data_IF_860429802721
#
_entry.id   IF_860429802721
#
_cell.length_a   1.000
_cell.length_b   1.000
_cell.length_c   1.000
_cell.angle_alpha   90.00
_cell.angle_beta   90.00
_cell.angle_gamma   90.00
#
_symmetry.space_group_name_H-M   'P 1'
#
loop_
_entity.id
_entity.type
_entity.pdbx_description
1 polymer ?
#
# COMPACT_ATOMS: atom_id res chain seq x y z
N UNK A 1 22.47 45.76 -33.56
CA UNK A 1 22.41 44.98 -32.87
C UNK A 1 23.54 43.99 -33.36
N UNK A 2 24.45 43.58 -32.52
CA UNK A 2 25.61 42.52 -32.46
C UNK A 2 25.10 41.41 -32.15
N UNK A 3 25.49 40.15 -33.24
CA UNK A 3 25.20 38.83 -32.54
C UNK A 3 26.14 38.77 -31.92
N UNK A 4 26.14 38.11 -30.38
CA UNK A 4 26.93 37.79 -29.33
C UNK A 4 27.30 35.71 -30.15
N UNK A 5 28.37 35.29 -30.84
CA UNK A 5 28.71 34.22 -30.76
C UNK A 5 29.22 33.33 -30.06
N UNK A 6 28.72 32.98 -29.06
CA UNK A 6 28.59 31.90 -27.86
C UNK A 6 29.73 31.18 -28.27
N UNK A 7 30.63 30.50 -27.66
CA UNK A 7 31.84 29.32 -28.18
C UNK A 7 31.09 28.46 -27.55
N UNK A 8 30.97 27.66 -28.24
CA UNK A 8 30.37 26.12 -27.79
C UNK A 8 31.00 25.67 -27.28
N UNK A 9 31.45 25.31 -25.67
CA UNK A 9 32.45 23.94 -25.35
C UNK A 9 32.09 22.87 -25.77
N UNK A 10 33.42 22.04 -26.25
CA UNK A 10 32.85 20.71 -26.25
C UNK A 10 32.34 20.34 -25.03
N UNK A 11 31.15 19.80 -25.53
CA UNK A 11 30.58 18.54 -24.11
C UNK A 11 31.77 17.79 -23.75
N UNK A 12 32.73 17.69 -23.43
CA UNK A 12 33.50 16.46 -22.88
C UNK A 12 32.57 15.62 -21.73
N UNK A 13 31.99 14.83 -22.80
CA UNK A 13 31.50 13.57 -21.84
C UNK A 13 32.57 12.96 -20.98
N UNK A 14 32.13 13.59 -19.87
CA UNK A 14 32.78 12.36 -18.85
C UNK A 14 31.97 11.98 -18.18
N UNK A 15 32.40 10.64 -18.80
CA UNK A 15 31.20 9.27 -17.75
C UNK A 15 31.14 9.61 -16.77
N UNK A 16 30.07 10.24 -16.14
CA UNK A 16 29.85 10.21 -15.05
C UNK A 16 29.30 8.92 -14.70
N UNK A 17 29.93 7.94 -14.01
CA UNK A 17 29.17 6.50 -13.98
C UNK A 17 27.93 6.59 -13.21
N UNK A 18 27.64 7.38 -12.29
CA UNK A 18 26.71 6.96 -11.24
C UNK A 18 25.45 8.46 -11.64
N UNK A 19 25.41 9.16 -12.60
CA UNK A 19 24.51 10.11 -12.61
C UNK A 19 23.70 10.12 -14.46
N UNK A 20 22.77 9.75 -14.54
CA UNK A 20 21.98 9.65 -15.40
C UNK A 20 22.18 11.01 -16.85
N UNK A 21 22.45 11.28 -17.76
CA UNK A 21 23.13 12.32 -18.58
C UNK A 21 21.36 12.71 -19.36
N UNK A 22 21.76 14.07 -19.58
CA UNK A 22 20.43 14.87 -19.56
C UNK A 22 19.66 14.65 -20.81
N UNK A 23 20.05 13.65 -21.72
CA UNK A 23 19.23 13.07 -22.57
C UNK A 23 18.89 11.80 -22.56
N UNK A 24 19.34 10.92 -21.54
CA UNK A 24 18.60 9.31 -21.37
C UNK A 24 17.35 9.10 -21.87
N UNK A 25 17.46 8.76 -22.87
CA UNK A 25 15.78 8.10 -23.24
C UNK A 25 15.67 6.35 -22.39
N UNK A 26 15.38 6.03 -21.57
CA UNK A 26 15.28 4.73 -21.21
C UNK A 26 13.91 4.02 -21.92
N UNK A 27 14.00 3.45 -22.61
CA UNK A 27 13.10 3.11 -23.92
C UNK A 27 12.32 1.69 -22.77
N UNK A 28 11.06 2.17 -22.70
CA UNK A 28 10.12 1.25 -21.82
C UNK A 28 9.59 0.45 -22.53
N UNK A 29 10.35 -1.06 -22.46
CA UNK A 29 8.79 -2.41 -23.25
C UNK A 29 8.04 -2.65 -22.32
N UNK A 30 6.49 -2.39 -22.49
CA UNK A 30 5.56 -2.96 -21.91
C UNK A 30 5.47 -4.39 -21.71
N UNK A 31 6.53 -5.63 -22.35
CA UNK A 31 6.25 -6.72 -22.75
C UNK A 31 6.99 -7.68 -22.04
N UNK A 32 8.19 -6.82 -21.56
CA UNK A 32 9.01 -7.26 -20.36
C UNK A 32 8.83 -7.96 -19.51
N UNK A 33 9.14 -9.03 -19.19
CA UNK A 33 8.71 -9.78 -17.71
C UNK A 33 9.22 -8.86 -16.48
N UNK A 34 8.45 -7.98 -15.60
CA UNK A 34 8.61 -7.32 -14.54
C UNK A 34 8.70 -7.98 -13.13
N UNK A 35 9.48 -7.63 -12.15
CA UNK A 35 9.73 -8.51 -11.25
C UNK A 35 8.58 -8.73 -10.16
N UNK A 36 8.33 -9.42 -10.40
CA UNK A 36 7.02 -10.33 -9.10
C UNK A 36 7.93 -10.24 -7.85
N UNK A 37 8.93 -10.71 -7.93
CA UNK A 37 9.46 -11.30 -6.13
C UNK A 37 9.21 -10.38 -5.69
N UNK A 38 8.44 -10.82 -4.42
CA UNK A 38 8.65 -10.08 -2.80
C UNK A 38 10.12 -9.13 -2.39
N UNK A 39 10.29 -8.04 -2.19
CA UNK A 39 10.92 -7.41 -1.35
C UNK A 39 10.84 -7.32 -0.18
N UNK A 40 12.32 -7.23 0.97
CA UNK A 40 11.91 -7.16 2.17
C UNK A 40 12.51 -5.03 2.64
N UNK A 41 11.75 -4.92 2.90
CA UNK A 41 11.69 -3.30 3.54
C UNK A 41 12.35 -3.66 5.10
N UNK A 42 13.64 -3.11 4.92
CA UNK A 42 13.62 -3.73 6.72
C UNK A 42 13.52 -5.22 7.04
N UNK A 43 12.47 -5.15 8.03
CA UNK A 43 12.10 -6.39 8.91
C UNK A 43 10.43 -6.79 8.27
N UNK A 44 9.88 -6.12 7.28
CA UNK A 44 8.53 -6.34 6.20
C UNK A 44 8.97 -6.74 5.04
N UNK A 45 8.05 -7.50 4.96
CA UNK A 45 7.81 -8.36 3.10
C UNK A 45 6.87 -7.44 2.31
N UNK A 46 7.31 -6.77 1.42
CA UNK A 46 6.59 -6.18 0.71
C UNK A 46 6.44 -6.68 -0.82
N UNK A 47 4.94 -7.60 -1.38
CA UNK A 47 4.26 -8.22 -2.33
C UNK A 47 4.60 -6.75 -3.62
N UNK A 48 5.42 -7.85 -4.68
CA UNK A 48 5.30 -6.69 -5.85
C UNK A 48 4.16 -7.50 -7.09
N UNK A 49 3.59 -6.50 -7.31
CA UNK A 49 2.27 -6.84 -8.44
C UNK A 49 2.77 -6.10 -9.88
N UNK A 50 2.96 -5.98 -10.98
CA UNK A 50 3.10 -5.72 -11.96
C UNK A 50 1.60 -5.68 -12.21
N UNK A 51 1.33 -4.02 -12.68
CA UNK A 51 -0.16 -3.80 -13.04
C UNK A 51 -0.30 -3.95 -14.69
N UNK A 52 -1.37 -4.71 -15.48
CA UNK A 52 -1.09 -4.83 -17.03
C UNK A 52 -1.79 -3.86 -17.43
N UNK A 53 -0.83 -3.20 -18.55
CA UNK A 53 -1.12 -2.18 -19.51
C UNK A 53 -0.67 -0.66 -18.97
N UNK A 54 0.13 -0.58 -17.58
CA UNK A 54 0.49 0.23 -16.67
C UNK A 54 2.11 0.34 -16.73
N UNK A 55 2.99 1.44 -16.41
CA UNK A 55 4.29 1.50 -15.93
C UNK A 55 4.50 1.22 -14.67
N UNK A 56 3.33 0.89 -13.52
CA UNK A 56 3.31 0.87 -12.63
C UNK A 56 3.62 -0.28 -11.71
N UNK A 57 3.81 -0.46 -10.78
CA UNK A 57 3.98 -2.08 -10.19
C UNK A 57 3.08 -1.48 -8.82
N UNK A 58 2.22 -1.80 -8.48
CA UNK A 58 1.57 -2.77 -7.45
C UNK A 58 2.27 -2.55 -5.87
N UNK A 59 2.70 -2.16 -4.82
CA UNK A 59 3.75 -2.52 -3.51
C UNK A 59 2.22 -2.81 -2.64
N UNK A 60 2.54 -4.52 -2.29
CA UNK A 60 1.55 -5.23 -1.52
C UNK A 60 2.18 -4.97 0.16
N UNK A 61 1.48 -4.06 1.00
CA UNK A 61 2.46 -4.68 2.57
C UNK A 61 1.64 -5.43 3.19
N UNK A 62 2.46 -6.43 3.53
CA UNK A 62 2.44 -8.19 3.71
C UNK A 62 2.60 -7.92 5.41
N UNK A 63 1.53 -8.37 6.27
CA UNK A 63 1.45 -9.29 7.79
C UNK A 63 0.98 -10.39 7.85
N UNK A 64 1.89 -11.24 7.49
CA UNK A 64 2.07 -13.00 6.83
C UNK A 64 0.89 -13.11 5.65
N UNK A 65 -0.05 -13.56 5.82
CA UNK A 65 -0.87 -13.72 4.87
C UNK A 65 -1.77 -12.67 4.47
N UNK A 66 -1.63 -11.38 4.87
CA UNK A 66 -2.81 -10.63 4.80
C UNK A 66 -2.33 -9.61 4.03
N UNK A 67 -2.81 -8.78 3.45
CA UNK A 67 -2.38 -7.24 2.82
C UNK A 67 -2.79 -6.31 3.99
N UNK A 68 -1.96 -5.77 4.50
CA UNK A 68 -2.05 -4.20 5.40
C UNK A 68 -2.35 -2.83 4.59
N UNK A 69 -1.77 -2.63 3.13
CA UNK A 69 -1.83 -1.73 2.48
C UNK A 69 -1.64 -2.05 0.79
N UNK A 70 -1.72 -1.50 -0.42
CA UNK A 70 -1.29 -1.32 -1.17
C UNK A 70 -0.87 -0.20 -1.38
N UNK A 71 -0.16 0.31 -2.30
CA UNK A 71 0.51 1.58 -3.11
C UNK A 71 1.43 1.36 -4.47
N UNK A 72 1.56 2.57 -5.17
CA UNK A 72 2.34 2.75 -6.44
C UNK A 72 3.42 3.20 -6.07
N UNK A 73 3.89 3.18 -5.14
CA UNK A 73 5.57 3.31 -4.79
C UNK A 73 6.00 2.81 -3.78
N UNK A 74 7.21 2.75 -4.23
CA UNK A 74 8.25 1.58 -3.02
C UNK A 74 7.80 2.56 -1.56
N UNK A 75 8.06 1.43 -0.11
CA UNK A 75 7.15 2.07 0.97
C UNK A 75 8.21 2.39 1.84
N UNK A 76 8.79 3.07 2.38
CA UNK A 76 9.91 2.96 3.83
C UNK A 76 9.23 2.52 4.48
N UNK A 77 10.08 1.65 5.35
CA UNK A 77 10.23 0.83 6.99
C UNK A 77 9.22 1.47 8.29
N UNK A 78 8.94 3.10 8.02
CA UNK A 78 7.80 3.40 8.82
C UNK A 78 6.97 3.42 7.96
N UNK A 79 6.39 3.54 6.73
CA UNK A 79 5.09 3.63 6.05
C UNK A 79 4.53 1.57 6.27
N UNK A 80 5.26 1.10 6.08
CA UNK A 80 4.84 -0.65 6.47
C UNK A 80 4.74 -0.51 7.77
N UNK A 81 5.38 -0.23 8.36
CA UNK A 81 5.29 -0.22 10.14
C UNK A 81 3.71 0.40 10.74
N UNK A 82 3.01 1.57 10.02
CA UNK A 82 1.89 2.42 10.43
C UNK A 82 0.72 1.54 9.46
N UNK A 83 1.47 1.17 8.49
CA UNK A 83 0.13 0.50 7.48
C UNK A 83 -0.34 -0.92 8.57
N UNK A 84 0.49 -1.73 9.03
CA UNK A 84 0.39 -3.29 9.79
C UNK A 84 -0.30 -2.45 11.00
N UNK A 85 -0.01 -1.72 12.00
CA UNK A 85 -0.48 -1.37 12.84
C UNK A 85 -1.98 -0.68 12.64
N UNK A 86 -2.23 -0.21 11.41
CA UNK A 86 -3.40 0.19 10.93
C UNK A 86 -4.18 -1.27 11.40
N UNK A 87 -3.82 -2.15 10.70
CA UNK A 87 -4.33 -3.18 10.23
C UNK A 87 -5.11 -4.10 11.01
N UNK A 88 -3.71 -4.13 12.49
CA UNK A 88 -3.85 -4.66 13.58
C UNK A 88 -4.75 -4.35 14.77
N UNK A 89 -4.87 -2.85 14.53
CA UNK A 89 -5.96 -1.93 15.44
C UNK A 89 -7.64 -2.60 14.70
N UNK A 90 -7.53 -2.44 13.71
CA UNK A 90 -8.76 -2.25 12.87
C UNK A 90 -9.35 -3.63 13.10
N UNK A 91 -8.36 -4.68 13.24
CA UNK A 91 -9.22 -6.17 13.51
C UNK A 91 -9.27 -6.32 14.75
N UNK A 92 -8.62 -5.10 16.01
CA UNK A 92 -8.72 -5.31 17.18
C UNK A 92 -10.09 -4.37 17.61
N UNK A 93 -10.95 -3.36 17.24
CA UNK A 93 -12.10 -3.05 17.37
C UNK A 93 -12.93 -3.98 16.55
N UNK A 94 -12.96 -4.46 15.23
CA UNK A 94 -14.01 -5.71 14.92
C UNK A 94 -13.74 -6.46 15.75
N UNK A 95 -13.40 -7.24 16.33
CA UNK A 95 -13.36 -8.13 17.91
C UNK A 95 -13.87 -7.70 18.82
N UNK A 96 -13.95 -6.61 18.94
CA UNK A 96 -14.41 -6.32 20.22
C UNK A 96 -16.22 -6.02 19.59
N UNK A 97 -16.13 -5.36 18.72
CA UNK A 97 -17.69 -5.04 18.58
C UNK A 97 -18.38 -6.29 17.97
N UNK A 98 -17.63 -7.25 17.58
CA UNK A 98 -18.04 -8.98 17.68
C UNK A 98 -18.73 -9.81 18.83
N UNK A 99 -17.87 -9.26 19.99
CA UNK A 99 -17.83 -9.61 21.45
C UNK A 99 -19.39 -8.92 21.75
N UNK A 100 -19.72 -7.21 21.57
CA UNK A 100 -20.65 -6.82 22.05
C UNK A 100 -21.47 -7.22 21.63
N UNK A 101 -21.66 -7.36 19.85
CA UNK A 101 -22.87 -7.89 19.61
C UNK A 101 -23.59 -9.85 19.82
N UNK A 102 -22.50 -10.23 20.41
CA UNK A 102 -22.72 -11.42 20.97
C UNK A 102 -23.63 -11.47 22.54
N UNK A 103 -22.09 -11.13 23.21
CA UNK A 103 -23.00 -10.46 24.48
C UNK A 103 -24.20 -9.67 24.55
N UNK A 104 -24.60 -9.07 23.31
CA UNK A 104 -26.21 -8.63 23.53
C UNK A 104 -27.39 -9.24 23.17
N UNK A 105 -26.42 -10.59 22.36
CA UNK A 105 -27.52 -11.60 21.31
C UNK A 105 -28.05 -12.43 22.80
N UNK A 106 -26.51 -12.77 23.68
CA UNK A 106 -26.79 -13.60 24.66
C UNK A 106 -27.68 -12.86 26.35
N UNK A 107 -28.01 -11.85 26.21
CA UNK A 107 -28.51 -11.67 27.06
C UNK A 107 -29.99 -11.87 26.95
N UNK A 108 -30.64 -12.95 27.27
CA UNK A 108 -32.51 -12.94 27.01
C UNK A 108 -32.84 -11.41 27.02
N UNK A 109 -33.76 -11.31 25.88
CA UNK A 109 -34.61 -10.24 26.14
C UNK A 109 -35.29 -9.91 27.21
N UNK A 110 -35.62 -9.07 28.31
CA UNK A 110 -36.20 -9.11 28.96
C UNK A 110 -37.68 -8.93 28.43
N UNK A 111 -38.51 -10.16 27.81
CA UNK A 111 -39.62 -10.20 27.54
C UNK A 111 -40.50 -10.88 28.45
N UNK A 112 -40.89 -9.99 29.66
CA UNK A 112 -42.26 -10.28 30.57
C UNK A 112 -43.11 -8.99 30.12
N UNK A 113 -43.76 -8.30 29.14
CA UNK A 113 -45.22 -8.50 29.32
C UNK A 113 -46.20 -9.54 29.78
N UNK A 114 -46.34 -9.21 30.73
CA UNK A 114 -47.17 -10.82 31.55
C UNK A 114 -47.81 -9.59 32.58
N UNK A 115 -48.39 -8.53 31.82
CA UNK A 115 -49.90 -8.16 32.51
C UNK A 115 -51.12 -9.25 32.02
N UNK A 116 -51.53 -9.59 32.76
CA UNK A 116 -52.98 -10.33 33.11
C UNK A 116 -54.06 -10.03 32.39
N UNK A 117 -54.54 -11.40 31.50
CA UNK A 117 -55.89 -11.78 31.11
C UNK A 117 -57.20 -10.85 32.42
N UNK A 118 -57.88 -10.24 31.60
CA UNK A 118 -59.16 -10.15 32.40
C UNK A 118 -60.12 -10.49 31.74
N UNK A 119 -61.26 -11.77 31.87
CA UNK A 119 -62.39 -12.18 31.34
C UNK A 119 -63.31 -11.78 32.52
N UNK A 120 -64.31 -11.06 32.40
CA UNK A 120 -65.90 -10.98 32.82
C UNK A 120 -66.40 -10.01 32.21
#
# INVERSE_FOLDING_TARGET
MSRIKARTLPIVDVERRDTLSLRTIVRYDPNARRPSTAILVGKYVVGRRPLPDSVHTEYLILDGTEIARKQISIPDEGTCADAIKRLRDAKRAAAIEASKAINKAKKPGKARTATTREVA
#
